data_IF_389751990265
#
_entry.id   IF_389751990265
#
_cell.length_a   1.000
_cell.length_b   1.000
_cell.length_c   1.000
_cell.angle_alpha   90.00
_cell.angle_beta   90.00
_cell.angle_gamma   90.00
#
_symmetry.space_group_name_H-M   'P 1'
#
loop_
_entity.id
_entity.type
_entity.pdbx_description
1 polymer ?
#
# COMPACT_ATOMS: atom_id res chain seq x y z
N UNK A 1 10.56 -7.49 6.06
CA UNK A 1 10.52 -7.56 5.36
C UNK A 1 11.30 -6.79 4.17
N UNK A 2 11.08 -5.35 4.64
CA UNK A 2 11.49 -4.18 3.47
C UNK A 2 12.86 -4.28 3.50
N UNK A 3 13.65 -4.61 4.37
CA UNK A 3 14.89 -4.89 3.78
C UNK A 3 15.67 -5.84 3.16
N UNK A 4 14.65 -6.74 2.66
CA UNK A 4 14.90 -7.86 2.37
C UNK A 4 14.84 -7.59 0.85
N UNK A 5 13.69 -6.75 0.86
CA UNK A 5 13.01 -6.50 -0.66
C UNK A 5 13.88 -5.15 -0.80
N UNK A 6 14.49 -4.34 -0.63
CA UNK A 6 15.89 -3.19 -0.86
C UNK A 6 16.79 -4.27 -1.29
N UNK A 7 17.89 -5.46 -0.13
CA UNK A 7 18.78 -5.94 -0.37
C UNK A 7 18.58 -6.80 -1.75
N UNK A 8 17.44 -7.78 -1.66
CA UNK A 8 17.35 -8.64 -2.55
C UNK A 8 16.57 -8.55 -3.63
N UNK A 9 15.28 -7.99 -3.61
CA UNK A 9 14.68 -7.45 -4.26
C UNK A 9 14.58 -6.36 -5.45
N UNK A 10 16.07 -5.78 -4.69
CA UNK A 10 15.93 -4.43 -5.87
C UNK A 10 15.29 -3.03 -5.79
N UNK A 11 14.49 -3.12 -4.09
CA UNK A 11 13.80 -2.30 -4.52
C UNK A 11 14.23 -0.62 -4.21
N UNK A 12 14.21 0.55 -4.55
CA UNK A 12 14.51 1.58 -4.40
C UNK A 12 14.56 2.36 -2.96
N UNK A 13 13.78 2.25 -2.91
CA UNK A 13 12.40 2.98 -1.59
C UNK A 13 11.96 2.23 -0.37
N UNK A 14 11.23 3.24 0.10
CA UNK A 14 10.42 2.94 1.09
C UNK A 14 9.08 3.39 0.62
N UNK A 15 7.73 3.22 0.42
CA UNK A 15 6.71 4.14 0.21
C UNK A 15 6.14 3.88 1.76
N UNK A 16 5.12 5.18 2.28
CA UNK A 16 4.31 4.97 3.42
C UNK A 16 3.60 6.23 3.40
N UNK A 17 2.67 5.74 4.16
CA UNK A 17 1.17 7.07 3.69
C UNK A 17 1.50 8.17 5.08
N UNK A 18 2.32 7.67 6.38
CA UNK A 18 2.16 8.83 7.36
C UNK A 18 3.47 8.97 7.83
N UNK A 19 3.77 10.53 8.30
CA UNK A 19 4.95 10.82 8.67
C UNK A 19 5.24 9.77 9.68
N UNK A 20 4.75 9.37 10.52
CA UNK A 20 5.18 8.52 11.85
C UNK A 20 5.17 6.83 11.42
N UNK A 21 5.06 6.61 10.53
CA UNK A 21 5.61 5.37 9.40
C UNK A 21 7.06 5.35 9.42
N UNK A 22 6.92 6.67 8.44
CA UNK A 22 8.28 7.18 7.63
C UNK A 22 9.62 7.40 8.95
N UNK A 23 8.82 7.87 10.02
CA UNK A 23 9.71 8.03 11.29
C UNK A 23 10.31 6.85 12.10
N UNK A 24 10.00 5.48 11.52
CA UNK A 24 10.21 4.42 11.75
C UNK A 24 10.89 3.95 10.99
N UNK A 25 10.84 4.00 9.49
CA UNK A 25 11.98 3.70 8.34
C UNK A 25 13.52 4.40 8.24
N UNK A 26 12.66 5.83 8.83
CA UNK A 26 14.17 6.87 8.57
C UNK A 26 14.89 6.28 10.16
N UNK A 27 14.63 6.01 11.06
CA UNK A 27 15.40 5.56 12.42
C UNK A 27 15.88 3.81 11.86
N UNK A 28 15.39 3.10 11.07
CA UNK A 28 15.91 1.94 10.98
C UNK A 28 17.25 2.14 9.85
N UNK A 29 17.22 3.58 8.95
CA UNK A 29 18.83 3.64 8.51
C UNK A 29 18.19 3.15 6.99
N UNK A 30 16.62 3.67 6.59
CA UNK A 30 16.38 3.87 5.05
C UNK A 30 16.49 5.01 4.66
N UNK A 31 17.06 5.03 3.52
CA UNK A 31 17.78 6.44 2.73
C UNK A 31 17.06 6.99 1.66
N UNK A 32 15.71 6.07 1.25
CA UNK A 32 14.72 6.78 0.47
C UNK A 32 13.38 6.58 0.44
N UNK A 33 12.71 7.43 1.29
CA UNK A 33 11.59 7.40 1.54
C UNK A 33 10.83 8.36 1.32
N UNK A 34 9.66 7.51 0.56
CA UNK A 34 8.09 8.37 0.21
C UNK A 34 7.05 8.46 0.54
N UNK A 35 6.92 9.58 1.55
CA UNK A 35 5.12 9.85 1.97
C UNK A 35 4.38 10.23 1.01
N UNK A 36 3.39 9.08 0.29
CA UNK A 36 2.28 9.20 -0.73
C UNK A 36 1.37 9.90 0.16
N UNK A 37 1.62 10.75 0.72
CA UNK A 37 0.24 11.70 1.03
C UNK A 37 0.74 13.02 0.87
N UNK A 38 -0.38 13.79 1.05
CA UNK A 38 -0.44 15.35 1.68
C UNK A 38 -0.18 15.82 3.62
N UNK A 39 0.87 16.71 3.64
CA UNK A 39 0.93 16.67 5.34
C UNK A 39 1.16 17.96 5.16
N UNK A 40 -0.05 18.48 6.07
CA UNK A 40 -0.87 19.87 6.08
C UNK A 40 -0.50 20.06 7.86
N UNK A 41 -0.35 18.97 8.83
CA UNK A 41 -0.31 19.83 10.05
C UNK A 41 1.19 20.08 10.50
N UNK A 42 1.22 21.38 10.61
CA UNK A 42 2.86 22.06 11.19
C UNK A 42 3.73 21.12 11.72
N UNK A 43 3.20 20.60 12.98
CA UNK A 43 3.98 19.58 14.23
C UNK A 43 4.01 18.54 12.85
N UNK A 44 3.90 17.69 11.93
CA UNK A 44 3.95 16.59 11.25
C UNK A 44 4.87 17.03 10.01
N UNK A 45 4.35 18.45 9.60
CA UNK A 45 5.69 19.00 8.71
C UNK A 45 6.90 19.17 9.37
N UNK A 46 7.02 19.55 10.51
CA UNK A 46 8.43 19.80 10.92
C UNK A 46 9.11 18.76 12.05
N UNK A 47 8.37 17.69 11.79
CA UNK A 47 8.40 15.84 12.49
C UNK A 47 9.45 15.82 11.05
N UNK A 48 8.64 15.39 9.68
CA UNK A 48 8.76 15.18 8.27
C UNK A 48 10.15 15.74 7.97
N UNK A 49 10.26 16.99 7.93
CA UNK A 49 11.95 17.52 8.00
C UNK A 49 12.95 17.31 8.69
N UNK A 50 12.40 16.93 10.36
CA UNK A 50 13.20 16.93 10.98
C UNK A 50 14.41 15.26 10.46
N UNK A 51 14.29 14.28 10.02
CA UNK A 51 14.39 13.28 9.34
C UNK A 51 15.20 13.47 8.17
N UNK A 52 15.02 14.59 7.13
CA UNK A 52 15.50 14.93 6.20
C UNK A 52 17.22 15.07 6.85
N UNK A 53 18.12 14.62 5.83
CA UNK A 53 19.45 14.35 5.88
C UNK A 53 20.40 14.16 4.85
N UNK A 54 21.39 14.87 5.08
CA UNK A 54 22.67 14.54 4.02
C UNK A 54 22.50 12.95 3.85
N UNK A 55 22.82 12.50 2.68
CA UNK A 55 22.23 11.44 2.04
C UNK A 55 21.06 10.60 2.56
N UNK A 56 19.91 11.23 2.76
CA UNK A 56 18.42 10.52 2.82
C UNK A 56 17.62 11.71 2.17
N UNK A 57 17.13 10.80 0.99
CA UNK A 57 15.80 11.43 0.28
C UNK A 57 14.42 11.26 1.06
N UNK A 58 14.09 12.64 1.16
CA UNK A 58 12.49 12.23 1.89
C UNK A 58 11.65 13.14 0.72
N UNK A 59 10.50 12.26 -0.24
CA UNK A 59 9.65 12.88 -0.38
C UNK A 59 8.04 13.05 0.09
N UNK A 60 7.32 14.00 -0.33
CA UNK A 60 5.66 13.67 -0.25
C UNK A 60 4.75 14.48 -1.44
N UNK A 61 4.19 14.06 -1.14
CA UNK A 61 2.66 14.75 -2.08
C UNK A 61 2.22 16.04 -1.48
N UNK A 62 2.23 16.97 -2.87
CA UNK A 62 1.67 18.25 -2.83
C UNK A 62 0.47 18.01 -3.92
N UNK A 63 -0.87 18.73 -3.94
CA UNK A 63 -1.60 19.34 -4.53
C UNK A 63 -2.34 20.37 -4.21
N UNK A 64 -1.84 21.38 -3.11
CA UNK A 64 -2.22 22.48 -2.86
C UNK A 64 -0.99 23.69 -2.72
N UNK A 65 -1.40 25.25 -2.99
CA UNK A 65 -0.17 25.95 -2.52
C UNK A 65 0.01 26.48 -1.52
N UNK A 66 -1.29 26.46 -0.54
CA UNK A 66 -1.03 27.04 0.66
C UNK A 66 -0.23 25.76 1.64
N UNK A 67 -0.40 24.38 1.27
CA UNK A 67 0.53 23.54 2.22
C UNK A 67 2.25 23.57 1.79
N UNK A 68 1.84 23.50 0.09
CA UNK A 68 3.58 23.93 -0.69
C UNK A 68 4.00 25.11 0.26
N UNK A 69 3.63 26.39 0.73
CA UNK A 69 3.91 27.10 1.41
C UNK A 69 4.56 27.14 2.94
N UNK A 70 4.13 25.99 3.34
CA UNK A 70 4.43 25.43 5.02
C UNK A 70 5.36 24.78 4.76
N UNK A 71 5.50 23.79 3.95
CA UNK A 71 6.84 22.79 3.47
C UNK A 71 7.25 23.51 3.39
N UNK A 72 7.47 25.09 2.35
CA UNK A 72 8.75 25.69 2.36
C UNK A 72 9.52 26.09 3.39
N UNK A 73 8.31 26.94 3.94
CA UNK A 73 9.06 27.42 4.97
C UNK A 73 9.73 26.30 6.52
N UNK A 74 9.26 25.30 6.05
CA UNK A 74 9.94 24.12 7.49
C UNK A 74 10.90 23.44 6.88
N UNK A 75 10.96 23.30 6.18
CA UNK A 75 12.21 23.11 5.01
C UNK A 75 13.57 23.49 5.15
N UNK A 76 13.61 25.07 4.70
CA UNK A 76 14.06 25.96 4.60
C UNK A 76 14.61 26.55 6.46
N UNK A 77 13.93 27.08 7.34
CA UNK A 77 14.36 27.25 8.75
C UNK A 77 15.11 25.86 9.29
N UNK A 78 14.80 24.78 9.12
CA UNK A 78 15.56 23.12 8.75
C UNK A 78 17.17 23.30 8.40
N UNK A 79 17.03 24.14 7.02
CA UNK A 79 18.11 24.08 6.34
C UNK A 79 18.26 22.62 5.68
N UNK A 80 17.16 22.21 4.79
CA UNK A 80 17.35 20.92 4.12
C UNK A 80 16.31 21.18 3.12
N UNK A 81 17.04 20.18 1.98
CA UNK A 81 15.97 20.07 1.12
C UNK A 81 14.88 18.85 0.94
N UNK A 82 13.71 19.22 0.86
CA UNK A 82 12.68 18.24 0.66
C UNK A 82 11.98 18.26 -0.66
N UNK A 83 11.53 16.94 -1.04
CA UNK A 83 11.59 16.94 -2.27
C UNK A 83 10.06 16.51 -2.51
N UNK A 84 9.59 16.66 -3.45
CA UNK A 84 7.51 16.78 -3.64
C UNK A 84 7.62 16.50 -5.17
N UNK A 85 5.98 15.56 -4.91
CA UNK A 85 5.74 15.18 -6.28
C UNK A 85 4.47 15.76 -6.40
N UNK A 86 4.25 15.98 -7.21
CA UNK A 86 2.66 16.99 -7.20
C UNK A 86 1.47 15.71 -7.62
N UNK A 87 0.68 15.76 -6.68
CA UNK A 87 -0.69 14.57 -7.49
C UNK A 87 -1.72 14.83 -8.30
N UNK A 88 -1.45 14.01 -9.05
CA UNK A 88 -2.64 13.92 -10.22
C UNK A 88 -3.68 13.03 -9.38
N UNK A 89 -4.76 13.59 -10.49
CA UNK A 89 -6.31 12.85 -10.10
C UNK A 89 -6.16 11.91 -11.15
N UNK A 90 -5.88 10.88 -11.27
CA UNK A 90 -6.03 10.24 -12.35
C UNK A 90 -7.26 9.03 -12.15
N UNK A 91 -7.88 9.21 -11.30
CA UNK A 91 -9.38 8.31 -11.17
C UNK A 91 -9.64 7.54 -10.21
N UNK A 92 -8.97 8.16 -9.16
CA UNK A 92 -8.92 7.24 -7.94
C UNK A 92 -10.36 8.16 -6.75
N UNK A 93 -10.44 9.65 -7.18
CA UNK A 93 -11.28 9.99 -6.64
C UNK A 93 -11.13 10.21 -5.19
N UNK A 94 -9.69 10.65 -4.91
CA UNK A 94 -9.37 11.01 -3.45
C UNK A 94 -8.56 12.04 -3.07
N UNK A 95 -6.92 12.59 -3.57
CA UNK A 95 -6.22 13.64 -3.76
C UNK A 95 -5.92 13.73 -5.17
N UNK A 96 -5.02 15.00 -4.91
CA UNK A 96 -4.97 15.49 -6.28
C UNK A 96 -5.70 16.54 -7.25
N UNK A 97 -4.64 16.94 -8.24
CA UNK A 97 -5.29 17.87 -8.99
C UNK A 97 -5.56 17.45 -10.48
N UNK A 98 -6.48 17.53 -11.02
CA UNK A 98 -7.32 16.82 -12.22
C UNK A 98 -6.96 17.83 -13.53
N UNK A 99 -6.70 19.57 -13.06
CA UNK A 99 -6.26 20.04 -14.27
C UNK A 99 -5.11 20.38 -14.50
N UNK A 100 -4.39 20.12 -15.57
CA UNK A 100 -3.33 20.25 -15.57
C UNK A 100 -2.59 21.16 -15.87
N UNK A 101 -3.38 22.50 -16.01
CA UNK A 101 -2.52 23.88 -16.02
C UNK A 101 -2.27 24.30 -14.42
N UNK A 102 -2.98 23.67 -13.94
CA UNK A 102 -2.93 23.91 -12.12
C UNK A 102 -1.78 22.94 -11.72
N UNK A 103 -1.31 21.91 -12.34
CA UNK A 103 -0.31 20.87 -11.96
C UNK A 103 0.69 21.76 -12.21
N UNK A 104 1.11 22.17 -13.24
CA UNK A 104 2.10 23.00 -13.79
C UNK A 104 2.53 23.90 -12.71
N UNK A 105 1.63 24.79 -12.42
CA UNK A 105 1.60 25.78 -11.40
C UNK A 105 2.15 25.56 -10.26
N UNK A 106 1.64 24.55 -9.81
CA UNK A 106 2.27 24.12 -8.26
C UNK A 106 3.67 23.25 -8.51
N UNK A 107 3.39 23.02 -10.12
CA UNK A 107 5.33 22.08 -10.15
C UNK A 107 6.07 23.39 -10.30
N UNK A 108 5.73 24.61 -10.80
CA UNK A 108 6.54 25.47 -11.03
C UNK A 108 7.04 26.05 -9.39
N UNK A 109 5.99 26.25 -8.56
CA UNK A 109 5.85 26.92 -7.26
C UNK A 109 7.09 26.20 -6.47
N UNK A 110 6.65 24.72 -6.21
CA UNK A 110 7.91 23.79 -5.50
C UNK A 110 9.11 24.03 -6.22
N UNK A 111 9.34 24.27 -7.40
CA UNK A 111 10.83 24.70 -8.02
C UNK A 111 11.54 25.96 -7.55
N UNK A 112 10.59 27.04 -7.41
CA UNK A 112 10.71 28.66 -7.33
C UNK A 112 11.34 28.55 -5.68
N UNK A 113 10.39 27.66 -5.22
CA UNK A 113 10.45 27.63 -3.63
C UNK A 113 11.79 27.11 -2.53
N UNK A 114 12.30 28.14 -1.56
CA UNK A 114 13.37 27.58 -0.59
C UNK A 114 12.89 26.39 -0.02
N UNK A 115 13.90 25.34 0.22
CA UNK A 115 14.07 24.51 0.85
C UNK A 115 13.11 23.26 0.13
N UNK A 116 12.18 23.71 -0.96
CA UNK A 116 11.97 22.34 -1.59
C UNK A 116 12.33 22.13 -3.40
N UNK A 117 12.10 20.90 -3.50
CA UNK A 117 12.40 20.80 -5.19
C UNK A 117 11.34 19.96 -5.66
N UNK A 118 11.45 20.61 -7.04
CA UNK A 118 10.06 19.54 -7.51
C UNK A 118 10.99 18.05 -8.04
N UNK A 119 10.31 17.16 -7.95
CA UNK A 119 11.02 15.87 -8.40
C UNK A 119 9.69 14.99 -9.45
N UNK A 120 9.09 15.35 -9.61
CA UNK A 120 7.61 15.01 -10.15
C UNK A 120 6.41 14.88 -10.11
N UNK A 121 5.94 13.33 -10.85
CA UNK A 121 4.48 13.36 -10.26
C UNK A 121 4.04 12.36 -9.34
N UNK A 122 2.78 12.19 -9.07
CA UNK A 122 2.57 11.13 -7.71
C UNK A 122 0.94 10.82 -8.81
N UNK A 123 0.75 9.33 -9.55
CA UNK A 123 -0.44 9.50 -9.77
C UNK A 123 -0.68 7.69 -9.74
N UNK A 124 -1.28 7.39 -8.40
CA UNK A 124 -1.76 6.43 -8.26
C UNK A 124 -3.52 6.26 -8.45
N UNK A 125 -4.08 5.30 -8.85
CA UNK A 125 -5.59 4.66 -8.93
C UNK A 125 -5.87 3.32 -8.08
N UNK A 126 -5.92 3.67 -6.77
CA UNK A 126 -6.14 2.62 -5.79
C UNK A 126 -7.37 1.27 -6.40
N UNK A 127 -8.35 2.27 -6.78
CA UNK A 127 -9.84 1.58 -7.57
C UNK A 127 -9.51 0.66 -8.47
N UNK A 128 -8.51 0.37 -9.30
CA UNK A 128 -8.12 -0.98 -10.25
C UNK A 128 -8.07 -1.70 -9.53
N UNK A 129 -7.01 -1.90 -8.55
CA UNK A 129 -6.52 -3.11 -7.42
C UNK A 129 -7.69 -3.69 -7.55
N UNK A 130 -9.08 -3.33 -7.33
CA UNK A 130 -10.69 -4.39 -7.22
C UNK A 130 -11.08 -4.98 -8.23
N UNK A 131 -10.65 -4.36 -9.27
CA UNK A 131 -11.32 -5.02 -10.69
C UNK A 131 -10.61 -6.69 -10.89
N UNK A 132 -12.05 -7.49 -10.49
CA UNK A 132 -11.17 -8.66 -11.04
C UNK A 132 -10.92 -9.29 -12.40
N UNK A 133 -11.30 -8.72 -13.31
CA UNK A 133 -11.48 -9.04 -14.85
C UNK A 133 -9.72 -8.07 -15.35
N UNK A 134 -8.98 -9.24 -16.01
CA UNK A 134 -7.70 -8.74 -16.70
C UNK A 134 -8.23 -7.44 -17.51
N UNK A 135 -8.86 -7.66 -18.50
CA UNK A 135 -9.23 -6.75 -19.48
C UNK A 135 -9.73 -5.17 -18.28
N UNK A 136 -11.15 -5.87 -17.50
CA UNK A 136 -11.17 -4.26 -17.07
C UNK A 136 -10.26 -3.63 -16.48
N UNK A 137 -8.87 -4.42 -15.35
CA UNK A 137 -7.98 -3.48 -15.21
C UNK A 137 -7.24 -2.77 -15.88
N UNK A 138 -6.73 -3.30 -17.56
CA UNK A 138 -6.19 -3.27 -18.59
C UNK A 138 -7.04 -1.91 -18.59
N UNK A 139 -8.18 -1.78 -18.83
CA UNK A 139 -8.95 -0.96 -19.85
C UNK A 139 -8.65 0.48 -18.68
N UNK A 140 -8.67 0.37 -17.84
CA UNK A 140 -8.67 1.41 -16.36
C UNK A 140 -7.17 2.13 -16.74
N UNK A 141 -5.79 0.96 -16.57
CA UNK A 141 -4.90 1.15 -16.77
C UNK A 141 -4.27 2.11 -17.82
N UNK A 142 -5.00 2.29 -18.75
CA UNK A 142 -4.76 2.60 -20.17
C UNK A 142 -5.26 3.63 -20.04
N UNK A 143 -6.16 4.18 -19.25
CA UNK A 143 -6.67 5.86 -19.22
C UNK A 143 -5.83 6.30 -18.46
N UNK A 144 -5.54 6.11 -17.22
CA UNK A 144 -4.29 6.69 -16.05
C UNK A 144 -3.19 6.59 -17.28
N UNK A 145 -2.54 5.81 -17.64
CA UNK A 145 -1.62 6.14 -18.22
C UNK A 145 -1.41 7.28 -19.49
N UNK A 146 -2.62 7.30 -20.06
CA UNK A 146 -3.11 8.41 -21.02
C UNK A 146 -3.10 9.44 -20.37
N UNK A 147 -3.91 9.76 -19.27
CA UNK A 147 -3.86 11.20 -18.66
C UNK A 147 -2.38 11.75 -18.01
N UNK A 148 -1.83 10.73 -17.16
CA UNK A 148 -0.30 10.76 -16.92
C UNK A 148 0.52 11.35 -17.60
N UNK A 149 0.19 10.46 -18.75
CA UNK A 149 1.11 10.96 -19.91
C UNK A 149 1.06 12.52 -20.72
N UNK A 150 -0.39 12.81 -20.55
CA UNK A 150 -0.69 14.37 -20.97
C UNK A 150 -0.05 15.17 -19.78
N UNK A 151 0.32 14.94 -18.31
CA UNK A 151 0.47 15.32 -17.49
C UNK A 151 1.98 16.04 -17.69
N UNK A 152 2.70 14.41 -17.66
CA UNK A 152 4.29 14.78 -17.94
C UNK A 152 4.89 15.88 -19.13
N UNK A 153 3.93 15.34 -20.70
CA UNK A 153 3.79 16.33 -21.55
C UNK A 153 3.72 17.80 -21.25
N UNK A 154 2.84 17.78 -20.07
CA UNK A 154 2.54 19.64 -19.88
C UNK A 154 3.63 19.96 -19.01
N UNK A 155 4.07 19.45 -18.12
CA UNK A 155 5.34 19.95 -17.41
C UNK A 155 6.56 19.75 -17.86
N UNK A 156 7.04 18.87 -19.33
CA UNK A 156 8.06 19.14 -19.82
C UNK A 156 7.91 20.24 -21.14
N UNK A 157 5.93 20.91 -21.63
CA UNK A 157 6.27 22.27 -22.73
C UNK A 157 6.51 23.15 -21.68
N UNK A 158 6.71 22.93 -20.22
CA UNK A 158 6.72 24.36 -19.74
C UNK A 158 8.14 24.44 -19.24
N UNK A 159 8.78 23.58 -19.60
CA UNK A 159 10.11 23.53 -19.34
C UNK A 159 10.75 23.10 -18.05
N UNK A 160 9.41 22.09 -17.50
CA UNK A 160 9.99 21.54 -15.74
C UNK A 160 10.25 19.98 -15.83
N UNK A 161 11.46 19.64 -15.46
CA UNK A 161 11.48 18.61 -15.35
C UNK A 161 10.78 17.16 -14.99
N UNK A 162 10.83 15.99 -15.39
CA UNK A 162 9.80 15.16 -14.70
C UNK A 162 10.40 13.54 -13.86
N UNK A 163 11.19 13.62 -13.02
CA UNK A 163 12.24 12.73 -12.61
C UNK A 163 11.74 11.68 -12.37
N UNK A 164 10.61 11.81 -11.32
CA UNK A 164 9.38 10.35 -11.31
C UNK A 164 8.38 10.63 -11.58
N UNK A 165 7.76 9.57 -12.46
CA UNK A 165 6.38 9.35 -12.40
C UNK A 165 5.97 8.11 -11.48
N UNK A 166 5.08 8.57 -10.20
CA UNK A 166 5.20 6.92 -9.36
C UNK A 166 3.71 6.78 -9.47
N UNK A 167 3.72 5.60 -9.50
CA UNK A 167 1.78 4.90 -9.32
C UNK A 167 1.78 3.55 -9.09
N UNK A 168 0.90 2.81 -9.79
CA UNK A 168 0.84 1.25 -9.62
C UNK A 168 0.79 0.49 -8.19
N UNK A 169 0.05 -0.08 -8.17
CA UNK A 169 -0.12 -1.55 -6.86
C UNK A 169 0.06 -3.06 -7.41
N UNK A 170 0.03 -3.76 -6.52
CA UNK A 170 -0.01 -4.89 -7.01
C UNK A 170 -1.04 -5.63 -7.61
N UNK A 171 -1.95 -5.28 -7.75
CA UNK A 171 -3.34 -5.84 -9.32
C UNK A 171 -2.69 -5.17 -10.43
N UNK A 172 -1.97 -3.81 -10.55
CA UNK A 172 -2.01 -3.11 -11.99
C UNK A 172 -0.60 -2.81 -12.12
N UNK A 173 0.29 -3.13 -11.42
CA UNK A 173 1.95 -2.29 -12.02
C UNK A 173 2.41 -2.90 -13.24
N UNK A 174 1.68 -3.88 -13.59
CA UNK A 174 2.67 -4.80 -15.03
C UNK A 174 2.13 -3.61 -16.23
N UNK A 175 0.86 -3.36 -16.11
CA UNK A 175 -0.25 -2.20 -16.91
C UNK A 175 1.11 -1.11 -16.72
N UNK A 176 1.23 -0.14 -15.44
CA UNK A 176 2.28 0.67 -15.68
C UNK A 176 3.43 0.56 -16.51
N UNK A 177 3.96 -0.41 -15.81
CA UNK A 177 5.06 -0.44 -15.73
C UNK A 177 5.79 -0.76 -17.81
N UNK A 178 4.53 -1.35 -18.37
CA UNK A 178 4.58 -1.33 -19.99
C UNK A 178 4.01 -0.25 -20.24
N UNK A 179 3.23 0.87 -19.23
CA UNK A 179 2.89 2.07 -20.61
C UNK A 179 3.97 2.36 -21.15
N UNK A 180 4.87 2.88 -20.87
CA UNK A 180 6.31 3.64 -20.61
C UNK A 180 6.13 5.23 -20.36
N UNK A 181 5.68 5.56 -19.27
CA UNK A 181 5.28 6.55 -18.74
C UNK A 181 5.09 6.27 -17.40
N UNK A 182 4.92 5.39 -17.03
CA UNK A 182 5.82 5.29 -15.29
C UNK A 182 7.16 4.93 -15.17
N UNK A 183 7.75 5.13 -14.40
CA UNK A 183 9.19 4.93 -13.84
C UNK A 183 9.38 4.46 -12.44
N UNK A 184 8.38 3.99 -11.52
CA UNK A 184 8.38 4.19 -10.46
C UNK A 184 7.37 3.31 -9.93
N UNK A 185 7.11 2.56 -9.38
CA UNK A 185 6.04 1.48 -8.70
C UNK A 185 6.09 1.00 -7.66
N UNK A 186 5.08 1.27 -7.18
CA UNK A 186 4.63 1.00 -5.31
C UNK A 186 3.76 0.22 -4.95
N UNK A 187 4.16 -1.06 -5.87
CA UNK A 187 3.41 -2.62 -4.89
C UNK A 187 3.70 -2.85 -3.62
N UNK A 188 2.89 -2.92 -2.95
CA UNK A 188 3.01 -3.42 -1.30
C UNK A 188 2.55 -4.84 -0.69
N UNK A 189 1.43 -4.87 -1.23
CA UNK A 189 0.81 -6.32 -0.94
C UNK A 189 0.83 -7.28 -1.54
N UNK A 190 2.06 -7.58 -2.58
CA UNK A 190 2.72 -8.67 -3.15
C UNK A 190 3.39 -9.73 -1.81
N UNK A 191 4.09 -8.95 -1.14
CA UNK A 191 4.78 -9.59 -0.09
C UNK A 191 4.25 -10.31 0.69
N UNK A 192 3.01 -10.56 1.13
CA UNK A 192 2.00 -10.93 1.66
C UNK A 192 0.95 -11.47 0.66
N UNK A 193 0.50 -11.20 -0.13
CA UNK A 193 -1.09 -11.55 -0.50
C UNK A 193 -2.22 -11.63 0.56
N UNK A 194 -3.07 -11.39 0.27
CA UNK A 194 -4.42 -11.69 0.43
C UNK A 194 -5.81 -11.50 -0.38
N UNK A 195 -6.77 -12.17 0.61
CA UNK A 195 -7.89 -13.08 -0.41
C UNK A 195 -8.46 -11.75 -1.30
N UNK A 196 -7.89 -10.38 -1.43
CA UNK A 196 -8.69 -9.62 -2.22
C UNK A 196 -7.78 -9.65 -3.55
N UNK A 197 -6.24 -9.37 -3.20
CA UNK A 197 -5.94 -9.51 -4.53
C UNK A 197 -5.33 -10.93 -4.65
N UNK A 198 -6.01 -12.04 -4.02
CA UNK A 198 -5.86 -13.25 -4.39
C UNK A 198 -6.91 -13.71 -5.49
N UNK A 199 -8.00 -12.60 -5.64
CA UNK A 199 -9.36 -12.87 -5.92
C UNK A 199 -9.17 -12.47 -8.11
N UNK A 200 -7.77 -11.42 -8.30
CA UNK A 200 -8.05 -11.00 -9.31
C UNK A 200 -7.40 -12.04 -10.64
N UNK A 201 -7.54 -11.25 -11.46
CA UNK A 201 -7.22 -12.54 -13.29
C UNK A 201 -6.23 -12.18 -13.61
N UNK A 202 -5.39 -12.81 -13.85
CA UNK A 202 -4.49 -12.54 -14.64
C UNK A 202 -4.80 -12.58 -16.80
N UNK A 203 -3.72 -12.46 -17.48
CA UNK A 203 -3.96 -12.10 -19.13
C UNK A 203 -4.66 -13.77 -19.44
N UNK A 204 -4.70 -14.77 -18.57
CA UNK A 204 -4.77 -16.27 -19.16
C UNK A 204 -6.73 -16.40 -17.97
N UNK A 205 -7.15 -15.54 -17.51
CA UNK A 205 -8.24 -15.85 -16.67
C UNK A 205 -7.76 -16.30 -15.25
N UNK A 206 -6.77 -16.71 -14.93
CA UNK A 206 -6.30 -17.78 -13.66
C UNK A 206 -5.74 -16.64 -12.23
N UNK A 207 -6.60 -16.89 -11.21
CA UNK A 207 -6.47 -16.39 -10.21
C UNK A 207 -5.29 -16.38 -9.66
N UNK A 208 -4.76 -14.80 -9.19
CA UNK A 208 -3.36 -14.60 -9.08
C UNK A 208 -2.77 -15.57 -7.58
N UNK A 209 -3.31 -15.50 -7.04
CA UNK A 209 -3.07 -17.06 -5.83
C UNK A 209 -3.07 -18.42 -6.46
N UNK A 210 -3.42 -18.28 -7.39
CA UNK A 210 -3.00 -19.68 -8.05
C UNK A 210 -2.06 -19.82 -9.43
N UNK A 211 -1.32 -18.85 -9.84
CA UNK A 211 -0.55 -18.46 -10.68
C UNK A 211 0.43 -17.22 -10.60
N UNK A 212 0.46 -16.69 -10.03
CA UNK A 212 1.17 -15.04 -9.92
C UNK A 212 2.33 -15.34 -8.61
N UNK A 213 1.13 -15.73 -7.37
CA UNK A 213 1.85 -15.04 -6.12
C UNK A 213 1.08 -16.07 -5.65
N UNK A 214 1.61 -16.51 -4.68
CA UNK A 214 1.57 -17.14 -3.26
C UNK A 214 1.43 -16.59 -1.43
N UNK A 215 0.47 -16.72 -1.24
CA UNK A 215 0.25 -16.23 0.45
C UNK A 215 1.24 -16.39 1.30
N UNK A 216 1.87 -15.50 1.79
CA UNK A 216 2.73 -15.50 3.01
C UNK A 216 2.26 -14.82 4.62
N UNK A 217 1.73 -14.36 4.35
CA UNK A 217 0.31 -14.20 5.31
C UNK A 217 -0.69 -14.76 5.95
N UNK A 218 -0.89 -15.65 7.26
CA UNK A 218 -1.83 -16.31 8.00
C UNK A 218 -1.97 -15.85 9.12
N UNK A 219 -3.18 -15.75 9.40
CA UNK A 219 -3.94 -15.87 10.94
C UNK A 219 -4.27 -17.25 11.16
N UNK A 220 -2.94 -17.62 12.12
CA UNK A 220 -3.65 -19.03 13.03
C UNK A 220 -4.83 -18.83 13.81
N UNK A 221 -6.38 -19.32 13.74
CA UNK A 221 -7.16 -19.81 14.68
C UNK A 221 -7.71 -20.86 15.20
N UNK A 222 -7.91 -21.16 16.14
CA UNK A 222 -8.75 -22.43 16.60
C UNK A 222 -10.03 -22.37 16.42
N UNK A 223 -10.45 -23.32 15.95
CA UNK A 223 -12.28 -23.88 16.16
C UNK A 223 -12.61 -24.32 18.19
N UNK A 224 -13.71 -23.04 18.65
CA UNK A 224 -13.75 -23.20 19.80
C UNK A 224 -15.40 -23.15 20.16
N UNK A 225 -15.85 -23.83 18.93
CA UNK A 225 -17.53 -24.42 19.05
C UNK A 225 -17.79 -24.97 18.00
N UNK A 226 -18.40 -26.13 18.00
CA UNK A 226 -19.36 -26.83 16.79
C UNK A 226 -20.99 -27.40 17.49
N UNK A 227 -21.28 -26.17 18.03
CA UNK A 227 -22.29 -26.63 18.93
C UNK A 227 -23.55 -26.94 18.51
N UNK A 228 -23.52 -26.07 16.74
CA UNK A 228 -25.06 -26.13 16.12
C UNK A 228 -24.31 -26.82 14.82
N UNK A 229 -25.80 -27.30 14.64
CA UNK A 229 -25.63 -27.89 13.49
C UNK A 229 -25.21 -27.12 11.77
N UNK A 230 -24.22 -27.51 10.69
CA UNK A 230 -23.83 -27.00 9.68
C UNK A 230 -22.73 -25.52 9.91
N UNK A 231 -22.70 -25.72 11.04
CA UNK A 231 -21.52 -24.33 11.64
C UNK A 231 -20.35 -25.01 12.70
N UNK A 232 -19.31 -24.27 12.35
CA UNK A 232 -18.41 -24.14 13.56
C UNK A 232 -17.83 -22.71 13.91
N UNK A 233 -17.12 -22.53 14.98
CA UNK A 233 -17.18 -20.91 15.40
C UNK A 233 -15.30 -20.82 15.94
N UNK A 234 -14.81 -20.23 14.81
CA UNK A 234 -13.31 -20.12 15.65
C UNK A 234 -13.07 -18.43 16.65
N UNK A 235 -12.19 -18.50 16.61
CA UNK A 235 -11.52 -17.35 17.88
C UNK A 235 -11.08 -16.27 16.94
N UNK A 236 -10.98 -15.91 15.53
CA UNK A 236 -10.48 -14.95 14.75
C UNK A 236 -11.51 -14.12 14.44
N UNK A 237 -11.77 -13.12 15.06
CA UNK A 237 -12.97 -11.98 14.01
C UNK A 237 -12.21 -10.74 14.10
N UNK A 238 -13.10 -9.73 14.35
CA UNK A 238 -12.42 -8.18 13.77
C UNK A 238 -11.55 -7.61 14.49
N UNK A 239 -11.06 -8.26 15.87
CA UNK A 239 -9.95 -7.91 16.48
C UNK A 239 -8.27 -8.48 16.11
N UNK A 240 -8.70 -9.01 15.49
CA UNK A 240 -7.81 -9.98 14.52
C UNK A 240 -7.23 -9.91 13.26
N UNK A 241 -7.90 -9.79 12.48
CA UNK A 241 -8.41 -9.05 10.91
C UNK A 241 -9.40 -7.89 10.71
N UNK A 242 -8.97 -7.44 9.79
CA UNK A 242 -9.62 -6.93 8.81
C UNK A 242 -10.80 -7.30 7.82
N UNK A 243 -12.19 -6.69 7.60
CA UNK A 243 -12.68 -7.26 6.61
C UNK A 243 -13.03 -6.87 6.02
N UNK A 244 -12.41 -5.20 5.41
CA UNK A 244 -12.72 -4.23 4.53
C UNK A 244 -13.21 -4.21 3.18
N UNK A 245 -12.07 -5.22 2.97
CA UNK A 245 -12.08 -6.08 1.76
C UNK A 245 -12.60 -7.37 1.31
N UNK A 246 -13.26 -7.40 2.18
CA UNK A 246 -13.93 -8.90 2.17
C UNK A 246 -13.44 -9.86 3.60
N UNK A 247 -14.10 -10.83 3.61
CA UNK A 247 -13.99 -12.03 4.61
C UNK A 247 -12.70 -12.65 3.89
N UNK A 248 -12.29 -13.43 5.41
CA UNK A 248 -11.10 -14.49 4.85
C UNK A 248 -11.52 -15.69 4.13
N UNK A 249 -10.42 -16.08 3.34
CA UNK A 249 -10.26 -17.34 2.90
C UNK A 249 -9.59 -18.35 4.13
N UNK A 250 -10.27 -19.94 3.98
CA UNK A 250 -9.46 -20.92 4.67
C UNK A 250 -8.56 -21.78 3.78
N UNK A 251 -7.12 -21.58 4.41
CA UNK A 251 -6.35 -21.76 3.05
C UNK A 251 -6.09 -23.19 3.31
N UNK A 252 -5.97 -23.70 2.29
CA UNK A 252 -6.10 -25.38 1.16
C UNK A 252 -7.47 -25.92 1.63
N UNK A 253 -8.01 -25.12 2.36
CA UNK A 253 -9.91 -25.69 2.63
C UNK A 253 -10.91 -25.31 1.41
N UNK A 254 -11.26 -26.20 1.34
CA UNK A 254 -12.91 -25.57 -0.27
C UNK A 254 -14.04 -26.58 0.53
N UNK A 255 -13.89 -27.44 1.60
CA UNK A 255 -15.17 -27.90 2.46
C UNK A 255 -15.90 -27.20 2.45
N UNK A 256 -15.34 -25.97 3.26
CA UNK A 256 -15.59 -25.46 4.29
C UNK A 256 -15.37 -23.60 4.11
N UNK A 257 -16.52 -22.72 4.62
CA UNK A 257 -15.79 -21.33 4.24
C UNK A 257 -16.15 -20.28 5.32
N UNK A 258 -15.40 -19.67 5.68
CA UNK A 258 -15.84 -18.37 6.65
C UNK A 258 -16.70 -17.54 6.04
N UNK A 259 -18.16 -17.23 6.80
CA UNK A 259 -19.34 -16.56 6.48
C UNK A 259 -19.39 -15.27 7.39
N UNK A 260 -19.00 -15.46 8.29
CA UNK A 260 -19.56 -14.00 9.33
C UNK A 260 -18.24 -13.73 10.36
N UNK A 261 -18.01 -12.77 10.51
CA UNK A 261 -17.40 -11.73 11.82
C UNK A 261 -17.88 -11.08 12.14
N UNK A 262 -17.96 -11.32 13.79
CA UNK A 262 -17.94 -10.61 14.82
C UNK A 262 -16.50 -9.88 15.73
N UNK A 263 -16.65 -9.09 16.79
CA UNK A 263 -15.63 -8.57 17.61
C UNK A 263 -13.91 -9.90 17.39
N UNK A 264 -14.94 -11.04 18.43
CA UNK A 264 -13.70 -12.19 18.43
C UNK A 264 -14.04 -13.78 17.99
N UNK A 265 -15.25 -13.54 17.44
CA UNK A 265 -15.72 -14.71 16.77
C UNK A 265 -15.78 -14.68 15.29
N UNK A 266 -15.35 -16.09 14.33
CA UNK A 266 -15.57 -15.82 13.30
C UNK A 266 -16.47 -17.45 12.79
N UNK A 267 -17.70 -17.35 12.30
CA UNK A 267 -18.34 -18.49 11.57
C UNK A 267 -17.98 -19.09 11.06
N UNK A 268 -18.63 -20.12 10.34
CA UNK A 268 -17.55 -20.70 9.62
C UNK A 268 -18.57 -21.97 9.16
N UNK A 269 -19.15 -21.57 8.16
CA UNK A 269 -19.90 -22.79 7.75
C UNK A 269 -19.30 -24.19 7.21
N UNK A 270 -19.84 -25.45 7.52
CA UNK A 270 -19.35 -26.65 8.19
C UNK A 270 -20.63 -27.96 7.84
N UNK A 271 -21.29 -28.11 6.75
CA UNK A 271 -22.56 -28.71 6.40
C UNK A 271 -21.93 -30.37 6.85
N UNK A 272 -20.90 -30.47 6.31
CA UNK A 272 -20.63 -31.62 6.29
C UNK A 272 -19.80 -32.30 7.45
N UNK A 273 -20.04 -31.21 8.74
CA UNK A 273 -19.47 -31.58 10.27
C UNK A 273 -17.81 -31.97 9.76
N UNK A 274 -17.23 -31.72 9.11
CA UNK A 274 -15.48 -31.97 9.23
C UNK A 274 -14.74 -30.83 9.76
N UNK A 275 -15.03 -30.29 10.68
CA UNK A 275 -14.30 -29.37 11.49
C UNK A 275 -14.61 -30.04 13.44
N UNK A 276 -13.92 -29.97 13.83
CA UNK A 276 -13.99 -30.60 15.52
C UNK A 276 -13.61 -29.61 16.60
N UNK A 277 -13.64 -29.62 18.01
CA UNK A 277 -13.41 -28.23 18.56
C UNK A 277 -11.44 -28.55 18.99
N UNK A 278 -10.72 -27.45 18.84
CA UNK A 278 -9.43 -27.42 18.67
C UNK A 278 -8.90 -27.69 17.68
N UNK A 279 -9.30 -28.19 16.35
CA UNK A 279 -8.96 -27.41 15.12
C UNK A 279 -8.28 -26.34 14.57
N UNK A 280 -6.99 -26.78 14.49
CA UNK A 280 -6.63 -25.54 13.92
C UNK A 280 -6.62 -25.04 12.37
N UNK A 281 -7.26 -23.64 12.18
CA UNK A 281 -7.26 -23.27 10.60
C UNK A 281 -5.98 -22.31 10.35
N UNK A 282 -5.39 -22.19 8.78
CA UNK A 282 -5.21 -20.89 9.33
C UNK A 282 -5.91 -19.58 8.04
N UNK A 283 -6.54 -18.63 8.31
CA UNK A 283 -6.90 -18.18 7.68
C UNK A 283 -6.10 -16.64 6.68
N UNK A 284 -6.30 -17.08 5.10
CA UNK A 284 -5.75 -15.63 4.67
C UNK A 284 -6.88 -14.58 4.71
N UNK A 285 -6.30 -13.27 5.15
CA UNK A 285 -7.34 -12.37 5.51
C UNK A 285 -7.74 -11.48 4.72
N UNK A 286 -8.96 -11.02 4.56
CA UNK A 286 -9.80 -10.43 3.34
C UNK A 286 -8.24 -8.93 3.03
N UNK A 287 -8.34 -8.27 3.48
CA UNK A 287 -7.12 -7.04 3.32
C UNK A 287 -5.65 -7.30 4.30
N UNK A 288 -4.58 -7.67 3.77
CA UNK A 288 -3.18 -7.57 4.64
C UNK A 288 -2.96 -6.54 5.27
N UNK A 289 -3.24 -5.52 4.79
CA UNK A 289 -2.34 -4.16 5.34
C UNK A 289 -3.11 -3.57 6.62
N UNK A 290 -4.81 -3.24 6.90
CA UNK A 290 -5.14 -3.18 8.24
C UNK A 290 -5.11 -4.45 8.96
N UNK A 291 -5.10 -5.41 7.91
CA UNK A 291 -4.60 -6.83 9.35
C UNK A 291 -3.52 -6.51 9.93
N UNK A 292 -2.00 -6.53 9.35
CA UNK A 292 -1.00 -6.05 10.05
C UNK A 292 -0.82 -4.98 11.25
N UNK A 293 -1.90 -3.81 11.03
CA UNK A 293 -1.74 -3.12 11.83
C UNK A 293 -2.13 -3.55 13.30
N UNK A 294 -3.50 -4.76 13.21
CA UNK A 294 -3.60 -5.06 14.46
C UNK A 294 -2.93 -5.93 15.26
N UNK A 295 -1.42 -5.94 14.50
CA UNK A 295 -0.58 -7.00 15.45
C UNK A 295 0.31 -6.50 15.73
N UNK A 296 1.50 -6.99 16.70
CA UNK A 296 2.26 -6.36 17.03
C UNK A 296 3.70 -7.13 16.48
N UNK A 297 3.70 -8.74 16.50
CA UNK A 297 4.26 -9.70 16.00
C UNK A 297 4.25 -10.57 14.35
N UNK A 298 5.11 -10.29 13.78
CA UNK A 298 4.82 -11.27 12.73
C UNK A 298 5.59 -13.20 13.36
N UNK A 299 5.05 -13.80 13.50
CA UNK A 299 5.86 -15.36 13.80
C UNK A 299 5.90 -15.49 11.96
N UNK A 300 7.38 -15.73 11.90
CA UNK A 300 7.69 -16.68 10.92
C UNK A 300 8.07 -18.46 10.86
N UNK A 301 7.45 -18.82 10.32
CA UNK A 301 7.21 -20.03 10.28
C UNK A 301 7.64 -20.94 9.01
N UNK A 302 8.75 -21.98 9.06
CA UNK A 302 9.21 -22.47 7.92
C UNK A 302 9.25 -24.26 8.34
N UNK A 303 8.72 -25.16 7.56
CA UNK A 303 8.68 -26.53 7.68
C UNK A 303 8.41 -27.07 9.02
N UNK A 304 6.82 -26.30 9.37
CA UNK A 304 6.65 -26.22 10.83
C UNK A 304 7.15 -25.83 11.78
N UNK A 305 8.37 -25.10 12.06
CA UNK A 305 8.81 -24.64 13.25
C UNK A 305 8.85 -23.17 13.02
N UNK A 306 9.05 -22.81 14.36
CA UNK A 306 9.06 -21.22 14.40
C UNK A 306 10.33 -20.30 14.00
N UNK A 307 10.96 -19.97 13.23
CA UNK A 307 12.46 -19.39 13.03
C UNK A 307 12.72 -18.08 13.24
N UNK A 308 11.80 -17.18 13.05
CA UNK A 308 11.67 -15.78 13.82
C UNK A 308 10.62 -14.83 14.23
N UNK A 309 10.40 -14.11 15.46
CA UNK A 309 9.81 -13.18 15.19
C UNK A 309 10.52 -11.82 15.07
N UNK A 310 9.47 -10.81 13.92
CA UNK A 310 9.29 -9.82 13.94
C UNK A 310 8.74 -8.86 14.37
N UNK A 311 8.65 -7.51 15.08
CA UNK A 311 7.75 -6.97 15.33
C UNK A 311 7.24 -5.90 14.02
N UNK A 312 6.30 -5.67 14.06
CA UNK A 312 5.24 -4.62 13.30
C UNK A 312 5.43 -3.17 13.92
N UNK A 313 6.68 -2.79 13.44
CA UNK A 313 7.26 -2.03 14.59
C UNK A 313 6.67 -0.41 14.10
N UNK A 314 6.36 -0.01 12.51
CA UNK A 314 5.23 0.69 12.38
C UNK A 314 3.55 0.13 12.69
N UNK A 315 3.26 -0.67 13.72
CA UNK A 315 2.02 -0.62 14.58
C UNK A 315 1.22 0.79 14.98
N UNK A 316 0.16 1.01 14.30
CA UNK A 316 -0.20 2.00 15.13
C UNK A 316 0.18 3.30 15.13
N UNK A 317 1.59 3.21 13.56
CA UNK A 317 1.75 4.77 13.28
C UNK A 317 1.05 5.51 12.13
N UNK A 318 -0.33 5.72 12.72
CA UNK A 318 -1.25 6.16 11.50
C UNK A 318 -1.79 7.34 11.22
N UNK A 319 -0.87 8.37 12.84
CA UNK A 319 -1.35 9.91 12.77
C UNK A 319 0.29 10.80 11.93
#
# INVERSE_FOLDING_TARGET
VSRRQMEIGGAMGICCQKVSEAEVFARAGFDNILITNQIIDTRKINRMVSFCAPGRRVICCVDDMANLADLSVAASCKGVILECLVELECGSQRCGVSDLAKLVEIARAIEDAEGLKFSGIQSYNGRVQHHQSFAERQAVERKVAAVTGQAVDALKKAGLGCEIVSGGGTGSFAFEAESGVFNEIQCGSYAFMDADYGRIENESGQRFDQAEWQNALFLLTSIVSTAQDGRAVCDAGLKVQSVDSGLPVIYGRKDVRYIQCSDEHGVIEDKNKCLSLKDRLMLVPGHCDPTCNLHDWYVGVRGGKVEALWPVSARGKAW
#
